data_IF_799275523556
#
_entry.id   IF_799275523556
#
_cell.length_a   1.000
_cell.length_b   1.000
_cell.length_c   1.000
_cell.angle_alpha   90.00
_cell.angle_beta   90.00
_cell.angle_gamma   90.00
#
_symmetry.space_group_name_H-M   'P 1'
#
loop_
_entity.id
_entity.type
_entity.pdbx_description
1 polymer ?
#
# COMPACT_ATOMS: atom_id res chain seq x y z
N UNK A 1 -23.97 23.47 -24.93
CA UNK A 1 -24.48 24.54 -23.16
C UNK A 1 -24.10 23.51 -22.21
N UNK A 2 -24.69 22.08 -22.48
CA UNK A 2 -24.47 20.57 -21.64
C UNK A 2 -23.20 20.13 -21.90
N UNK A 3 -22.38 20.46 -23.08
CA UNK A 3 -20.84 19.61 -22.65
C UNK A 3 -19.45 20.59 -21.85
N UNK A 4 -20.37 22.13 -22.16
CA UNK A 4 -19.32 22.96 -21.73
C UNK A 4 -19.57 23.01 -20.25
N UNK A 5 -20.84 22.57 -19.51
CA UNK A 5 -20.79 22.53 -18.22
C UNK A 5 -20.43 20.87 -17.76
N UNK A 6 -20.29 20.52 -18.35
CA UNK A 6 -19.38 18.97 -17.76
C UNK A 6 -17.60 18.70 -17.78
N UNK A 7 -16.82 19.40 -18.76
CA UNK A 7 -15.83 19.51 -18.84
C UNK A 7 -15.55 21.06 -17.77
N UNK A 8 -16.06 21.83 -17.45
CA UNK A 8 -16.02 22.90 -16.25
C UNK A 8 -16.41 22.23 -14.96
N UNK A 9 -16.79 21.26 -14.33
CA UNK A 9 -16.90 20.08 -13.62
C UNK A 9 -15.64 19.70 -13.19
N UNK A 10 -15.19 18.73 -14.14
CA UNK A 10 -14.31 17.35 -14.36
C UNK A 10 -12.73 18.59 -14.27
N UNK A 11 -12.80 20.13 -14.53
CA UNK A 11 -11.67 20.70 -14.57
C UNK A 11 -11.80 21.33 -12.86
N UNK A 12 -12.83 21.48 -12.14
CA UNK A 12 -12.94 21.91 -10.98
C UNK A 12 -12.78 20.60 -9.92
N UNK A 13 -13.26 19.35 -10.38
CA UNK A 13 -12.53 18.51 -9.31
C UNK A 13 -11.03 18.18 -9.80
N UNK A 14 -10.85 18.24 -10.72
CA UNK A 14 -8.82 17.78 -10.48
C UNK A 14 -8.79 19.30 -10.08
N UNK A 15 -9.15 20.07 -9.98
CA UNK A 15 -8.70 21.33 -9.31
C UNK A 15 -8.38 21.28 -7.74
N UNK A 16 -9.43 21.04 -7.36
CA UNK A 16 -10.01 20.48 -6.01
C UNK A 16 -9.04 19.66 -5.34
N UNK A 17 -8.19 18.44 -6.33
CA UNK A 17 -7.40 17.25 -5.95
C UNK A 17 -5.94 17.96 -5.62
N UNK A 18 -5.85 18.91 -6.49
CA UNK A 18 -4.62 19.29 -6.50
C UNK A 18 -4.38 20.38 -5.63
N UNK A 19 -5.46 21.30 -5.12
CA UNK A 19 -4.87 22.27 -4.09
C UNK A 19 -4.96 21.69 -2.68
N UNK A 20 -5.04 20.12 -2.77
CA UNK A 20 -5.43 19.71 -0.94
C UNK A 20 -4.13 18.47 -0.62
N UNK A 21 -2.98 18.93 -1.24
CA UNK A 21 -1.97 17.87 -0.90
C UNK A 21 -0.82 18.61 0.29
N UNK A 22 -1.08 18.96 1.04
CA UNK A 22 -0.47 19.67 2.74
C UNK A 22 -1.55 18.67 3.34
N UNK A 23 -0.77 17.94 3.94
CA UNK A 23 -1.02 17.23 5.23
C UNK A 23 -2.88 17.40 5.87
N UNK A 24 -3.74 16.92 5.06
CA UNK A 24 -4.94 16.96 5.22
C UNK A 24 -5.52 16.41 6.72
N UNK A 25 -6.15 16.82 7.73
CA UNK A 25 -6.18 16.65 9.01
C UNK A 25 -7.55 16.03 8.54
N UNK A 26 -7.78 14.74 8.02
CA UNK A 26 -8.73 14.13 7.79
C UNK A 26 -9.94 13.98 8.59
N UNK A 27 -11.26 15.11 8.58
CA UNK A 27 -11.94 15.21 10.00
C UNK A 27 -12.94 13.83 9.93
N UNK A 28 -12.25 12.96 10.46
CA UNK A 28 -12.81 11.61 10.74
C UNK A 28 -13.88 11.86 12.32
N UNK A 29 -15.04 11.80 12.02
CA UNK A 29 -16.15 11.35 12.88
C UNK A 29 -15.87 10.73 14.51
N UNK A 30 -15.78 11.29 15.32
CA UNK A 30 -15.62 10.41 16.69
C UNK A 30 -16.00 9.00 16.98
N UNK A 31 -17.34 9.05 15.94
CA UNK A 31 -18.10 7.67 16.42
C UNK A 31 -17.25 7.01 15.20
N UNK A 32 -16.77 7.49 14.38
CA UNK A 32 -15.51 6.16 12.94
C UNK A 32 -14.44 6.09 14.02
N UNK A 33 -13.81 7.29 14.78
CA UNK A 33 -12.87 6.57 15.03
C UNK A 33 -12.69 5.76 16.31
N UNK A 34 -13.58 5.91 17.60
CA UNK A 34 -14.68 4.73 18.48
C UNK A 34 -14.63 3.21 17.43
N UNK A 35 -15.21 3.09 15.96
CA UNK A 35 -15.51 1.92 15.80
C UNK A 35 -13.88 1.01 15.56
N UNK A 36 -13.11 2.25 14.71
CA UNK A 36 -11.84 1.97 14.69
C UNK A 36 -11.07 1.52 15.73
N UNK A 37 -11.27 1.88 16.95
CA UNK A 37 -10.52 1.69 18.19
C UNK A 37 -11.02 0.15 18.58
N UNK A 38 -12.16 0.04 17.99
CA UNK A 38 -13.01 -1.57 18.93
C UNK A 38 -12.65 -2.38 17.94
N UNK A 39 -12.30 -2.43 16.59
CA UNK A 39 -11.64 -3.10 15.07
C UNK A 39 -11.01 -3.52 15.67
N UNK A 40 -9.94 -2.70 16.57
CA UNK A 40 -8.27 -2.77 16.62
C UNK A 40 -8.04 -3.94 18.38
N UNK A 41 -9.04 -3.33 18.75
CA UNK A 41 -8.93 -4.42 20.33
C UNK A 41 -9.70 -5.77 20.16
N UNK A 42 -10.64 -5.62 18.78
CA UNK A 42 -10.80 -7.07 18.45
C UNK A 42 -9.91 -7.92 17.89
N UNK A 43 -9.02 -7.34 17.41
CA UNK A 43 -7.98 -8.56 16.63
C UNK A 43 -6.92 -8.04 17.67
N UNK A 44 -7.06 -8.19 18.83
CA UNK A 44 -5.82 -8.05 20.34
C UNK A 44 -4.62 -6.97 19.41
N UNK A 45 -4.77 -5.74 18.82
CA UNK A 45 -4.09 -5.34 18.17
C UNK A 45 -3.95 -3.87 19.33
N UNK A 46 -2.97 -3.46 19.86
CA UNK A 46 -2.67 -2.43 21.06
C UNK A 46 -1.10 -2.12 20.74
N UNK A 47 -0.84 -1.21 19.69
CA UNK A 47 0.59 -0.93 19.94
C UNK A 47 0.23 0.72 20.69
N UNK A 48 0.71 1.25 21.57
CA UNK A 48 0.17 3.07 22.02
C UNK A 48 1.95 3.38 21.77
N UNK A 49 1.69 4.69 21.36
CA UNK A 49 2.41 5.44 21.05
C UNK A 49 3.08 6.72 22.05
N UNK A 50 3.98 6.35 23.32
CA UNK A 50 4.12 7.49 24.13
C UNK A 50 4.91 8.37 23.79
N UNK A 51 5.23 9.31 24.60
CA UNK A 51 4.46 10.36 25.32
C UNK A 51 3.04 10.85 24.08
N UNK A 52 3.26 10.82 23.31
CA UNK A 52 2.30 11.27 22.05
C UNK A 52 0.51 10.65 22.14
N UNK A 53 0.11 9.54 23.21
CA UNK A 53 -0.64 9.14 23.39
C UNK A 53 -1.88 8.97 21.75
N UNK A 54 -1.08 7.87 21.11
CA UNK A 54 -1.29 7.51 19.30
C UNK A 54 -1.24 5.85 19.58
N UNK A 55 -2.31 5.74 19.35
CA UNK A 55 -2.25 4.39 19.12
C UNK A 55 -2.76 3.82 16.87
N UNK A 56 -1.12 2.76 16.88
CA UNK A 56 -1.29 2.41 15.58
C UNK A 56 -2.86 2.00 15.22
N UNK A 57 -3.11 2.49 14.12
CA UNK A 57 -4.29 1.68 13.51
C UNK A 57 -3.73 0.93 12.38
N UNK A 58 -2.94 1.43 11.54
CA UNK A 58 -2.71 0.99 9.83
C UNK A 58 -1.11 1.55 9.60
N UNK A 59 -0.30 0.73 9.29
CA UNK A 59 0.83 1.10 8.67
C UNK A 59 1.02 0.29 7.78
N UNK A 60 1.85 1.05 6.69
CA UNK A 60 2.62 0.22 5.55
C UNK A 60 3.07 1.18 4.70
N UNK A 61 3.79 0.74 3.50
CA UNK A 61 4.51 1.66 2.62
C UNK A 61 3.63 3.21 2.32
N UNK A 62 2.54 3.04 1.75
CA UNK A 62 1.35 4.03 1.35
C UNK A 62 1.00 4.77 2.24
N UNK A 63 0.91 3.98 3.87
CA UNK A 63 0.21 5.10 4.99
C UNK A 63 1.01 4.74 6.19
N UNK A 64 0.78 5.99 6.77
CA UNK A 64 0.88 5.93 8.34
C UNK A 64 -0.58 6.30 9.21
N UNK A 65 -1.22 5.51 10.00
CA UNK A 65 -2.41 6.48 10.52
C UNK A 65 -2.65 5.79 11.91
N UNK A 66 -2.89 6.81 12.99
CA UNK A 66 -3.07 6.80 14.17
C UNK A 66 -4.30 6.69 14.98
N UNK A 67 -5.03 6.48 15.61
CA UNK A 67 -5.80 6.65 16.37
C UNK A 67 -5.26 7.66 18.05
N UNK A 68 -5.66 8.94 17.75
CA UNK A 68 -4.54 10.16 18.87
C UNK A 68 -6.13 10.79 20.02
N UNK A 69 -5.72 10.40 21.34
CA UNK A 69 -5.81 10.32 22.29
C UNK A 69 -5.91 11.75 22.96
N UNK A 70 -6.90 13.07 22.58
CA UNK A 70 -6.62 13.99 23.25
C UNK A 70 -7.90 14.44 24.59
N UNK A 71 -6.44 15.08 25.43
CA UNK A 71 -6.43 15.29 26.91
C UNK A 71 -6.31 14.35 27.74
N UNK A 72 -5.39 13.14 26.97
CA UNK A 72 -5.02 11.77 27.57
C UNK A 72 -4.60 12.14 29.03
N UNK A 73 -4.89 10.92 29.61
CA UNK A 73 -4.19 10.57 30.91
C UNK A 73 -3.81 9.08 31.39
N UNK A 74 -2.79 8.46 31.43
CA UNK A 74 -2.48 6.81 31.78
C UNK A 74 -2.38 6.47 32.78
N UNK A 75 -2.93 5.13 33.56
CA UNK A 75 -2.65 5.06 34.68
C UNK A 75 -2.55 3.05 34.53
N UNK A 76 -1.30 2.28 35.33
CA UNK A 76 -0.59 1.33 35.31
C UNK A 76 0.27 1.35 34.69
N UNK A 77 0.83 0.24 34.34
CA UNK A 77 1.77 -0.40 33.15
C UNK A 77 1.86 -0.89 31.91
N UNK A 78 1.96 -0.29 31.08
CA UNK A 78 1.98 -0.43 29.54
C UNK A 78 3.24 -1.22 29.26
N UNK A 79 3.05 -2.16 28.70
CA UNK A 79 3.67 -3.44 28.42
C UNK A 79 3.70 -3.31 26.52
N UNK A 80 4.84 -2.59 26.21
CA UNK A 80 4.77 -2.56 24.63
C UNK A 80 5.64 -3.78 23.79
N UNK A 81 5.98 -4.87 24.73
CA UNK A 81 6.49 -5.63 23.80
C UNK A 81 5.73 -6.88 24.16
N UNK A 82 4.15 -6.71 24.43
CA UNK A 82 3.33 -7.50 24.70
C UNK A 82 2.85 -8.20 23.60
N UNK A 83 2.86 -9.42 22.94
CA UNK A 83 2.42 -10.11 22.11
C UNK A 83 0.98 -11.29 22.19
N UNK A 84 0.25 -11.22 23.55
CA UNK A 84 -0.56 -12.03 23.65
C UNK A 84 -2.07 -11.47 23.36
N UNK A 85 -3.03 -12.39 23.81
CA UNK A 85 -4.40 -12.14 23.96
C UNK A 85 -5.12 -10.38 24.41
N UNK A 86 -6.07 -9.44 24.12
CA UNK A 86 -5.66 -8.52 25.09
C UNK A 86 -7.36 -8.56 25.37
N UNK A 87 -7.75 -8.37 26.78
CA UNK A 87 -9.52 -7.82 27.15
C UNK A 87 -9.31 -6.53 27.31
N UNK A 88 -10.29 -5.80 26.60
CA UNK A 88 -10.43 -4.19 26.92
C UNK A 88 -11.76 -3.79 26.53
N UNK A 89 -11.85 -2.71 27.44
CA UNK A 89 -13.38 -2.31 27.57
C UNK A 89 -13.13 -0.37 27.09
N UNK A 90 -13.81 -0.25 26.39
CA UNK A 90 -14.62 1.53 26.81
C UNK A 90 -15.61 1.20 27.35
N UNK A 91 -15.69 2.54 28.13
CA UNK A 91 -16.81 3.34 28.64
C UNK A 91 -16.73 4.59 28.75
N UNK A 92 -18.09 5.89 28.48
CA UNK A 92 -17.77 6.97 28.43
C UNK A 92 -18.95 7.36 30.14
N UNK A 93 -17.87 7.71 31.11
CA UNK A 93 -18.25 8.34 32.29
C UNK A 93 -17.93 9.49 32.76
N UNK A 94 -18.55 10.20 33.69
CA UNK A 94 -17.86 11.58 34.45
C UNK A 94 -17.91 12.65 33.09
N UNK A 95 -17.80 12.21 31.83
CA UNK A 95 -17.89 13.17 30.64
C UNK A 95 -16.64 13.17 30.09
N UNK A 96 -16.13 12.26 30.15
CA UNK A 96 -14.48 11.36 29.91
C UNK A 96 -15.04 10.13 29.44
N UNK A 97 -14.15 9.74 28.48
CA UNK A 97 -13.97 7.84 27.76
C UNK A 97 -12.87 7.26 29.12
N UNK A 98 -13.09 6.14 29.60
CA UNK A 98 -11.85 4.99 29.76
C UNK A 98 -12.18 3.87 28.92
N UNK A 99 -10.64 3.87 28.41
CA UNK A 99 -10.49 2.66 28.37
C UNK A 99 -9.11 2.29 29.19
N UNK A 100 -9.96 0.51 29.14
CA UNK A 100 -9.60 -0.62 30.07
C UNK A 100 -8.62 -1.48 29.24
N UNK A 101 -7.19 -1.58 29.45
CA UNK A 101 -6.67 -2.87 27.83
C UNK A 101 -5.97 -3.75 29.67
N UNK A 102 -6.33 -4.85 29.45
CA UNK A 102 -5.27 -6.08 30.44
C UNK A 102 -4.48 -6.45 29.37
N UNK A 103 -2.88 -6.46 29.76
CA UNK A 103 -1.90 -7.38 29.04
C UNK A 103 -1.47 -8.26 29.98
N UNK A 104 -2.09 -9.70 29.93
CA UNK A 104 -1.59 -10.38 30.93
C UNK A 104 -2.27 -9.92 32.36
N UNK A 105 -1.32 -9.89 33.14
CA UNK A 105 -1.40 -9.72 34.42
C UNK A 105 -1.24 -8.41 34.43
N UNK A 106 -1.35 -7.42 33.80
CA UNK A 106 -1.11 -6.04 33.49
C UNK A 106 -2.02 -5.47 33.06
N UNK A 107 -2.35 -4.44 33.93
CA UNK A 107 -3.68 -3.52 33.56
C UNK A 107 -3.46 -2.09 32.84
N UNK A 108 -3.55 -1.45 31.69
CA UNK A 108 -3.38 -0.17 31.11
C UNK A 108 -4.89 0.45 31.39
N UNK A 109 -4.76 1.61 31.81
CA UNK A 109 -6.06 2.57 31.87
C UNK A 109 -5.97 3.88 31.39
N UNK A 110 -6.40 4.03 30.13
CA UNK A 110 -6.26 5.45 29.59
C UNK A 110 -7.92 5.87 30.01
N UNK A 111 -7.50 7.66 30.49
CA UNK A 111 -8.60 8.37 30.43
C UNK A 111 -8.83 9.33 29.39
N UNK A 112 -9.72 9.80 28.67
CA UNK A 112 -9.19 10.66 27.29
C UNK A 112 -11.03 11.59 27.40
N UNK A 113 -10.29 12.33 26.47
CA UNK A 113 -12.05 13.28 26.23
C UNK A 113 -12.13 13.07 24.81
N UNK A 114 -11.39 12.76 23.82
CA UNK A 114 -11.74 12.88 22.16
C UNK A 114 -11.19 12.03 21.86
N UNK A 115 -11.80 11.53 20.67
CA UNK A 115 -10.41 10.34 20.03
C UNK A 115 -10.46 10.99 18.62
N UNK A 116 -9.50 11.41 17.66
CA UNK A 116 -9.39 11.86 16.35
C UNK A 116 -8.47 10.48 15.72
N UNK A 117 -8.52 10.57 14.34
CA UNK A 117 -7.82 9.59 13.73
C UNK A 117 -6.63 10.79 12.41
N UNK A 118 -5.57 10.44 12.94
CA UNK A 118 -4.59 11.11 11.96
C UNK A 118 -4.28 10.20 11.07
N UNK A 119 -4.08 10.45 9.37
CA UNK A 119 -3.46 9.59 8.50
C UNK A 119 -2.39 10.61 7.55
N UNK A 120 -1.50 9.73 7.66
CA UNK A 120 -0.32 10.52 6.49
C UNK A 120 -0.09 9.49 5.41
N UNK A 121 -0.53 10.17 3.97
CA UNK A 121 -0.66 9.28 2.88
C UNK A 121 0.77 9.26 2.38
N UNK A 122 1.38 8.42 1.38
CA UNK A 122 2.76 8.53 1.05
C UNK A 122 2.79 8.24 -0.54
N UNK A 123 3.79 8.67 -0.93
CA UNK A 123 4.35 7.98 -2.09
C UNK A 123 5.07 6.86 -2.17
N UNK A 124 4.29 5.67 -2.68
CA UNK A 124 4.08 4.33 -2.56
C UNK A 124 5.12 3.79 -4.19
N UNK A 125 4.90 4.72 -5.11
CA UNK A 125 5.35 4.71 -6.59
C UNK A 125 6.86 3.84 -6.81
N UNK A 126 7.72 4.27 -6.16
CA UNK A 126 8.54 3.55 -6.23
C UNK A 126 9.43 2.77 -5.11
N UNK A 127 8.42 2.55 -4.12
CA UNK A 127 8.89 1.49 -3.10
C UNK A 127 8.95 0.28 -3.74
N UNK A 128 10.23 -0.88 -3.38
CA UNK A 128 10.29 -1.69 -3.82
C UNK A 128 10.86 -2.77 -2.63
N UNK A 129 10.78 -3.81 -2.67
CA UNK A 129 10.71 -5.08 -1.65
C UNK A 129 11.65 -6.20 -2.72
N UNK A 130 12.69 -6.70 -1.90
CA UNK A 130 13.01 -7.86 -2.64
C UNK A 130 13.39 -8.84 -1.93
N UNK A 131 12.36 -9.72 -1.28
CA UNK A 131 12.52 -10.66 -0.35
C UNK A 131 12.09 -11.85 -0.75
N UNK A 132 11.60 -12.32 -2.02
CA UNK A 132 11.52 -13.38 -3.08
C UNK A 132 12.28 -13.02 -4.37
N UNK A 133 12.86 -14.18 -4.20
CA UNK A 133 13.62 -13.93 -5.94
C UNK A 133 12.98 -14.06 -7.02
N UNK A 134 13.48 -13.66 -7.97
CA UNK A 134 12.61 -14.33 -9.41
C UNK A 134 11.43 -13.10 -9.70
N UNK A 135 11.40 -12.69 -10.92
CA UNK A 135 9.52 -11.89 -11.14
C UNK A 135 9.90 -10.95 -10.54
N UNK A 136 10.87 -10.00 -10.13
CA UNK A 136 10.86 -8.71 -9.01
C UNK A 136 10.07 -7.74 -9.40
N UNK A 137 9.93 -7.56 -10.47
CA UNK A 137 9.02 -6.35 -11.13
C UNK A 137 7.51 -6.46 -10.89
N UNK A 138 7.22 -7.94 -11.26
CA UNK A 138 5.63 -8.27 -10.61
C UNK A 138 5.14 -8.45 -9.08
N UNK A 139 6.41 -9.13 -8.79
CA UNK A 139 6.15 -9.25 -6.86
C UNK A 139 5.99 -7.59 -6.65
N UNK A 140 6.76 -6.73 -6.98
CA UNK A 140 6.55 -5.12 -6.88
C UNK A 140 5.34 -4.61 -7.18
N UNK A 141 4.60 -4.81 -8.28
CA UNK A 141 3.13 -4.91 -8.58
C UNK A 141 2.17 -5.55 -7.27
N UNK A 142 2.48 -6.84 -7.51
CA UNK A 142 1.42 -7.59 -6.33
C UNK A 142 2.14 -6.35 -4.85
N UNK A 143 3.06 -6.48 -4.50
CA UNK A 143 3.09 -5.88 -3.00
C UNK A 143 2.32 -4.72 -2.72
N UNK A 144 2.65 -3.55 -4.10
CA UNK A 144 1.77 -2.17 -4.07
C UNK A 144 0.49 -2.24 -4.39
N UNK A 145 0.07 -3.59 -4.70
CA UNK A 145 -1.20 -3.62 -5.09
C UNK A 145 -2.00 -4.22 -3.39
N UNK A 146 -1.03 -4.83 -2.99
CA UNK A 146 -1.33 -5.14 -1.64
C UNK A 146 -1.52 -4.39 -0.48
N UNK A 147 -0.66 -3.56 -0.05
CA UNK A 147 -0.57 -2.47 0.73
C UNK A 147 -1.74 -1.67 -0.09
N UNK A 148 -2.04 -0.81 -0.99
CA UNK A 148 -3.15 -0.47 -1.73
C UNK A 148 -4.68 -1.12 -1.19
N UNK A 149 -4.91 -2.23 -1.32
CA UNK A 149 -5.92 -3.07 -1.06
C UNK A 149 -6.30 -2.99 0.94
N UNK A 150 -5.28 -2.93 1.65
CA UNK A 150 -4.91 -2.76 2.76
C UNK A 150 -5.79 -1.38 3.03
N UNK A 151 -4.81 -0.27 2.46
CA UNK A 151 -5.42 1.04 2.32
C UNK A 151 -6.52 1.64 2.27
N UNK A 152 -7.42 0.94 1.32
CA UNK A 152 -8.92 1.37 1.10
C UNK A 152 -9.91 -0.17 1.94
N UNK A 153 -9.26 -0.99 2.69
CA UNK A 153 -9.92 -1.79 3.37
C UNK A 153 -10.37 -1.34 4.90
N UNK A 154 -9.08 -0.49 5.31
CA UNK A 154 -9.17 0.00 6.82
C UNK A 154 -9.33 1.03 6.87
N UNK A 155 -8.87 1.77 5.52
CA UNK A 155 -9.14 3.83 6.12
C UNK A 155 -10.47 3.57 5.11
N UNK A 156 -10.86 3.67 4.08
CA UNK A 156 -12.26 3.88 3.09
C UNK A 156 -11.76 4.07 1.99
N UNK A 157 -12.57 5.02 1.06
CA UNK A 157 -12.46 5.13 -0.52
C UNK A 157 -11.83 6.79 -0.67
N UNK A 158 -12.26 7.35 0.64
CA UNK A 158 -12.32 8.46 0.76
C UNK A 158 -10.69 8.89 0.40
N UNK A 159 -9.86 8.08 1.03
CA UNK A 159 -7.82 8.06 1.38
C UNK A 159 -7.98 7.30 -0.40
N UNK A 160 -8.55 6.82 -1.24
CA UNK A 160 -7.81 6.27 -2.38
C UNK A 160 -8.28 7.50 -3.28
N UNK A 161 -7.78 7.27 -4.48
CA UNK A 161 -8.24 7.62 -5.99
C UNK A 161 -9.09 6.87 -6.77
N UNK A 162 -10.14 7.62 -7.64
CA UNK A 162 -10.63 6.20 -8.47
C UNK A 162 -9.92 5.60 -9.07
N UNK A 163 -8.63 5.44 -9.54
CA UNK A 163 -7.93 4.78 -10.23
C UNK A 163 -7.26 3.37 -9.13
N UNK A 164 -7.01 4.15 -8.08
CA UNK A 164 -6.38 3.30 -6.75
C UNK A 164 -7.33 2.24 -6.36
N UNK A 165 -8.25 2.44 -6.22
CA UNK A 165 -9.63 2.09 -5.62
C UNK A 165 -9.58 0.48 -6.85
N UNK A 166 -9.74 1.07 -8.30
CA UNK A 166 -9.63 -0.17 -8.88
C UNK A 166 -8.42 -1.02 -9.50
N UNK A 167 -7.53 -0.35 -9.12
CA UNK A 167 -6.01 -1.00 -8.84
C UNK A 167 -5.91 -2.10 -7.63
N UNK A 168 -6.37 -1.32 -6.14
CA UNK A 168 -6.82 -2.25 -4.97
C UNK A 168 -7.71 -3.69 -5.33
N UNK A 169 -8.60 -3.51 -6.92
CA UNK A 169 -9.17 -5.01 -6.70
C UNK A 169 -8.54 -5.99 -7.10
N UNK A 170 -6.99 -5.83 -7.85
CA UNK A 170 -6.72 -6.37 -8.46
C UNK A 170 -5.96 -7.68 -7.13
N UNK A 171 -5.83 -7.33 -5.85
CA UNK A 171 -5.58 -8.00 -5.51
C UNK A 171 -6.41 -9.53 -5.34
N UNK A 172 -7.69 -9.54 -5.82
CA UNK A 172 -8.29 -10.35 -5.76
C UNK A 172 -8.26 -11.18 -7.39
N UNK A 173 -6.75 -10.66 -8.04
CA UNK A 173 -7.06 -11.06 -8.96
C UNK A 173 -5.50 -12.09 -9.59
N UNK A 174 -5.93 -13.85 -9.15
CA UNK A 174 -5.00 -14.72 -8.80
C UNK A 174 -3.67 -14.72 -9.94
N UNK A 175 -3.88 -14.47 -10.83
CA UNK A 175 -2.91 -14.44 -11.65
C UNK A 175 -1.94 -13.46 -11.41
N UNK A 176 -1.82 -12.33 -10.90
CA UNK A 176 -1.06 -11.43 -10.01
C UNK A 176 -1.45 -10.65 -8.66
N UNK A 177 -1.77 -11.80 -7.73
CA UNK A 177 -1.30 -11.78 -6.27
C UNK A 177 -0.70 -12.82 -6.07
N UNK A 178 -0.48 -13.13 -4.37
CA UNK A 178 -0.04 -13.71 -3.84
C UNK A 178 0.47 -15.24 -4.22
N UNK A 179 -0.92 -15.94 -4.83
CA UNK A 179 -0.82 -17.31 -5.28
C UNK A 179 -0.30 -17.44 -6.47
N UNK A 180 0.42 -16.57 -7.21
CA UNK A 180 1.77 -16.73 -8.12
C UNK A 180 2.65 -16.05 -8.30
N UNK A 181 2.24 -14.90 -7.42
CA UNK A 181 3.26 -13.63 -7.17
C UNK A 181 3.40 -13.25 -5.51
N UNK A 182 4.18 -14.28 -4.87
CA UNK A 182 3.98 -13.44 -3.70
C UNK A 182 5.32 -12.84 -3.23
N UNK A 183 5.07 -11.65 -2.60
CA UNK A 183 6.06 -10.95 -2.40
C UNK A 183 6.96 -10.81 -1.44
N UNK A 184 6.43 -11.36 -0.31
CA UNK A 184 6.49 -11.65 0.91
C UNK A 184 6.58 -13.14 1.20
N UNK A 185 7.59 -13.68 1.96
CA UNK A 185 8.29 -15.13 2.42
C UNK A 185 6.33 -15.66 2.72
N UNK A 186 6.34 -17.23 2.65
CA UNK A 186 5.40 -17.54 3.29
C UNK A 186 5.00 -17.22 5.01
N UNK A 187 5.98 -17.73 5.47
CA UNK A 187 5.16 -17.27 7.08
C UNK A 187 4.54 -15.73 6.96
N UNK A 188 4.56 -14.91 5.99
CA UNK A 188 3.69 -13.36 6.53
C UNK A 188 2.49 -13.30 5.25
N UNK A 189 2.31 -14.70 4.49
CA UNK A 189 1.13 -14.19 3.56
C UNK A 189 -0.11 -15.04 4.46
N UNK A 190 -1.10 -14.19 4.71
CA UNK A 190 -2.33 -14.23 5.99
C UNK A 190 -3.31 -15.25 4.61
N UNK A 191 -3.68 -16.12 4.98
CA UNK A 191 -4.33 -17.63 4.17
C UNK A 191 -6.04 -16.70 3.75
N UNK A 192 -6.02 -16.98 2.64
CA UNK A 192 -7.40 -16.44 1.99
C UNK A 192 -8.37 -17.78 1.76
N UNK A 193 -9.80 -17.92 1.88
CA UNK A 193 -10.55 -18.68 1.47
C UNK A 193 -10.67 -18.48 0.13
N UNK A 194 -10.64 -19.99 -0.67
CA UNK A 194 -10.95 -19.65 -2.07
C UNK A 194 -9.85 -18.90 -3.12
N UNK A 195 -8.31 -19.49 -2.62
CA UNK A 195 -7.79 -18.00 -2.42
C UNK A 195 -6.97 -17.97 -4.60
N UNK A 196 -7.70 -18.86 -5.33
CA UNK A 196 -7.88 -18.84 -6.87
C UNK A 196 -9.28 -18.76 -7.37
N UNK A 197 -10.05 -18.68 -6.52
CA UNK A 197 -11.49 -17.42 -6.99
C UNK A 197 -11.26 -16.10 -7.24
N UNK A 198 -11.18 -15.41 -8.29
CA UNK A 198 -10.96 -14.01 -8.49
C UNK A 198 -12.08 -13.49 -8.22
N UNK A 199 -12.40 -12.35 -7.78
CA UNK A 199 -13.68 -11.18 -8.35
C UNK A 199 -14.21 -10.98 -9.71
N UNK A 200 -15.64 -10.31 -10.20
CA UNK A 200 -15.56 -10.18 -10.98
C UNK A 200 -15.02 -8.68 -11.20
N UNK A 201 -15.09 -7.63 -10.25
CA UNK A 201 -14.59 -6.59 -10.10
C UNK A 201 -12.94 -6.84 -10.76
N UNK A 202 -12.06 -7.38 -10.02
CA UNK A 202 -10.48 -7.85 -10.26
C UNK A 202 -10.33 -8.18 -11.60
N UNK A 203 -11.94 -8.96 -12.49
CA UNK A 203 -11.30 -9.51 -13.88
C UNK A 203 -11.87 -8.31 -14.33
N UNK A 204 -12.68 -7.65 -14.45
CA UNK A 204 -13.12 -6.45 -15.15
C UNK A 204 -11.81 -4.84 -15.71
N UNK A 205 -11.44 -4.91 -14.29
CA UNK A 205 -10.41 -4.32 -14.28
C UNK A 205 -9.11 -4.55 -15.06
N UNK A 206 -8.83 -5.73 -14.52
CA UNK A 206 -7.98 -6.16 -15.65
C UNK A 206 -7.80 -6.44 -16.71
N UNK A 207 -9.12 -6.42 -17.84
CA UNK A 207 -10.08 -6.38 -18.66
C UNK A 207 -9.97 -4.84 -19.38
N UNK A 208 -10.36 -4.03 -18.66
CA UNK A 208 -10.31 -2.91 -19.08
C UNK A 208 -8.77 -2.23 -19.32
N UNK A 209 -7.78 -2.39 -18.62
CA UNK A 209 -6.08 -2.31 -18.60
C UNK A 209 -5.66 -2.72 -19.68
N UNK A 210 -6.14 -3.89 -19.68
CA UNK A 210 -5.66 -4.51 -21.36
C UNK A 210 -6.14 -4.49 -22.57
N UNK A 211 -7.05 -3.28 -22.29
CA UNK A 211 -8.18 -2.99 -23.41
C UNK A 211 -7.42 -1.65 -23.61
N UNK A 212 -7.12 -0.71 -22.85
CA UNK A 212 -6.16 0.56 -22.69
C UNK A 212 -4.65 0.15 -23.23
N UNK A 213 -3.94 -1.14 -23.21
CA UNK A 213 -2.73 -1.49 -23.83
C UNK A 213 -2.87 -2.26 -25.09
N UNK A 214 -4.07 -2.00 -25.85
CA UNK A 214 -4.36 -2.64 -26.76
C UNK A 214 -3.57 -3.77 -26.67
N UNK A 215 -3.73 -5.12 -25.93
CA UNK A 215 -3.23 -6.74 -25.99
C UNK A 215 -4.09 -7.41 -25.95
N UNK A 216 -4.92 -7.28 -27.55
CA UNK A 216 -5.54 -8.37 -27.96
C UNK A 216 -5.48 -9.91 -27.81
N UNK A 217 -4.31 -10.42 -27.20
CA UNK A 217 -4.54 -11.68 -26.52
C UNK A 217 -4.20 -11.74 -25.08
N UNK A 218 -4.21 -10.62 -24.67
CA UNK A 218 -4.05 -10.56 -22.82
C UNK A 218 -5.86 -10.51 -22.75
N UNK A 219 -6.51 -9.71 -23.60
CA UNK A 219 -8.08 -9.84 -23.73
C UNK A 219 -9.09 -11.08 -23.67
N UNK A 220 -8.26 -11.59 -24.99
CA UNK A 220 -9.03 -13.13 -25.00
C UNK A 220 -8.94 -14.03 -24.29
N UNK A 221 -7.24 -13.97 -23.30
CA UNK A 221 -6.99 -14.89 -22.23
C UNK A 221 -8.26 -14.71 -21.12
N UNK A 222 -8.05 -13.27 -20.64
CA UNK A 222 -9.38 -12.88 -19.50
C UNK A 222 -10.80 -13.50 -19.63
N UNK A 223 -11.33 -12.79 -20.72
CA UNK A 223 -12.53 -13.08 -21.15
C UNK A 223 -12.82 -14.84 -21.05
N UNK A 224 -12.05 -16.01 -21.42
CA UNK A 224 -11.47 -17.38 -20.93
C UNK A 224 -11.46 -17.37 -19.30
N UNK A 225 -10.73 -16.72 -19.07
CA UNK A 225 -10.65 -16.91 -17.47
C UNK A 225 -12.00 -16.56 -16.80
N UNK A 226 -12.82 -15.83 -17.31
CA UNK A 226 -13.22 -15.15 -16.44
C UNK A 226 -14.65 -16.52 -16.20
N UNK A 227 -14.66 -17.62 -17.34
CA UNK A 227 -15.60 -18.43 -17.51
C UNK A 227 -15.13 -19.61 -16.66
N UNK A 228 -13.48 -19.89 -16.60
CA UNK A 228 -13.23 -20.67 -16.76
C UNK A 228 -11.87 -20.68 -15.47
N UNK A 229 -12.17 -20.03 -14.28
CA UNK A 229 -11.05 -19.80 -13.61
C UNK A 229 -10.48 -20.70 -12.56
N UNK A 230 -9.39 -20.79 -11.40
CA UNK A 230 -8.80 -21.62 -10.50
C UNK A 230 -7.80 -21.89 -10.90
N UNK A 231 -6.95 -22.66 -10.05
CA UNK A 231 -5.12 -22.93 -9.80
C UNK A 231 -4.81 -22.92 -11.27
N UNK A 232 -4.75 -23.89 -12.18
CA UNK A 232 -4.45 -24.00 -13.44
C UNK A 232 -4.64 -22.70 -14.13
N UNK A 233 -5.52 -22.60 -14.31
CA UNK A 233 -5.62 -21.31 -15.37
C UNK A 233 -5.05 -20.13 -14.99
N UNK A 234 -5.07 -20.03 -14.02
CA UNK A 234 -4.54 -19.10 -13.00
C UNK A 234 -2.62 -18.69 -13.31
N UNK A 235 -2.54 -19.86 -12.64
CA UNK A 235 -0.87 -20.00 -13.15
C UNK A 235 -0.66 -19.77 -14.96
N UNK A 236 -1.31 -20.72 -15.42
CA UNK A 236 -0.96 -19.97 -16.75
C UNK A 236 -1.18 -18.56 -17.61
N UNK A 237 -2.32 -18.32 -17.11
CA UNK A 237 -2.39 -16.51 -16.85
C UNK A 237 -0.77 -15.77 -16.57
N UNK A 238 -0.74 -15.91 -15.18
CA UNK A 238 0.75 -16.13 -14.58
C UNK A 238 1.89 -15.81 -15.46
N UNK A 239 2.10 -17.57 -15.99
CA UNK A 239 3.41 -17.41 -16.72
C UNK A 239 3.27 -16.42 -18.17
N UNK A 240 2.00 -15.86 -18.58
CA UNK A 240 1.64 -15.08 -19.92
C UNK A 240 1.85 -13.55 -19.57
N UNK A 241 1.69 -13.23 -18.33
CA UNK A 241 2.26 -12.05 -17.66
C UNK A 241 3.83 -11.74 -17.88
N UNK A 242 4.66 -12.83 -17.80
CA UNK A 242 5.94 -13.44 -17.68
C UNK A 242 6.60 -12.48 -19.26
N UNK A 243 5.55 -12.53 -20.16
CA UNK A 243 6.08 -12.42 -21.80
C UNK A 243 6.66 -11.48 -22.09
N UNK A 244 7.45 -10.97 -23.10
CA UNK A 244 7.97 -9.91 -23.63
C UNK A 244 6.62 -9.46 -24.41
N UNK A 245 5.75 -10.11 -25.35
CA UNK A 245 4.48 -10.12 -25.48
C UNK A 245 3.57 -9.10 -24.64
N UNK A 246 3.79 -9.28 -23.45
CA UNK A 246 2.87 -8.43 -22.42
C UNK A 246 3.37 -7.45 -21.63
N UNK A 247 4.69 -7.07 -22.14
CA UNK A 247 5.10 -6.15 -21.27
C UNK A 247 4.50 -4.88 -21.50
N UNK A 248 4.09 -4.40 -22.33
CA UNK A 248 2.90 -3.24 -22.72
C UNK A 248 1.75 -3.00 -21.31
N UNK A 249 0.79 -3.73 -21.74
CA UNK A 249 0.11 -4.54 -20.63
C UNK A 249 0.70 -4.12 -18.72
N UNK A 250 1.67 -5.01 -19.07
CA UNK A 250 2.24 -4.90 -17.27
C UNK A 250 3.01 -3.41 -16.90
N UNK A 251 3.68 -2.87 -17.88
CA UNK A 251 4.24 -1.36 -17.52
C UNK A 251 2.92 -0.39 -17.43
N UNK A 252 1.96 -0.29 -18.29
CA UNK A 252 0.68 0.46 -18.00
C UNK A 252 0.14 0.52 -16.50
N UNK A 253 -0.14 -0.94 -16.42
CA UNK A 253 -0.43 -0.94 -14.92
C UNK A 253 0.96 -0.46 -13.34
N UNK A 254 2.16 -0.90 -13.91
CA UNK A 254 3.39 0.07 -13.34
C UNK A 254 2.99 1.67 -12.87
N UNK A 255 2.96 2.24 -14.50
CA UNK A 255 2.54 3.38 -14.34
C UNK A 255 1.18 4.46 -14.17
N UNK A 256 0.36 3.34 -14.09
CA UNK A 256 -0.77 4.05 -13.79
C UNK A 256 -0.57 4.04 -11.77
N UNK A 257 -0.09 2.79 -11.11
CA UNK A 257 0.34 3.05 -9.58
C UNK A 257 1.43 3.97 -9.35
N UNK A 258 2.59 4.00 -10.41
CA UNK A 258 3.55 5.57 -9.81
C UNK A 258 2.74 6.38 -10.28
N UNK A 259 1.75 7.05 -11.23
CA UNK A 259 0.67 8.38 -11.72
C UNK A 259 -0.18 8.56 -10.04
N UNK A 260 -0.77 7.93 -9.51
CA UNK A 260 -1.60 7.54 -8.29
C UNK A 260 -0.73 7.89 -7.47
N UNK A 261 0.78 7.27 -6.89
CA UNK A 261 0.98 7.75 -5.81
C UNK A 261 1.85 9.12 -6.19
N UNK A 262 2.29 9.49 -7.41
CA UNK A 262 2.76 11.01 -7.23
C UNK A 262 1.81 11.96 -6.77
N UNK A 263 0.84 11.80 -6.33
CA UNK A 263 0.06 12.27 -5.88
C UNK A 263 0.14 12.89 -4.02
N UNK A 264 0.99 11.73 -3.56
CA UNK A 264 1.46 12.02 -2.06
C UNK A 264 2.91 12.45 -2.07
N UNK A 265 2.67 12.75 -0.77
CA UNK A 265 4.18 13.61 -0.77
C UNK A 265 5.43 12.13 -0.35
N UNK A 266 6.31 12.45 -0.47
CA UNK A 266 7.85 11.21 -0.17
C UNK A 266 7.47 11.41 1.41
N UNK A 267 7.99 10.40 2.03
CA UNK A 267 8.34 10.78 3.67
C UNK A 267 9.46 11.62 3.66
N UNK A 268 9.69 12.30 5.08
CA UNK A 268 10.64 12.56 5.45
C UNK A 268 11.63 12.44 6.75
N UNK A 269 12.83 12.32 6.82
CA UNK A 269 13.35 11.42 8.29
C UNK A 269 14.17 12.69 8.94
N UNK A 270 13.67 13.58 8.36
CA UNK A 270 14.82 14.88 8.71
C UNK A 270 15.68 15.37 7.93
N UNK A 271 15.69 16.64 7.80
CA UNK A 271 17.14 17.10 7.02
C UNK A 271 18.13 16.57 6.33
N UNK A 272 18.99 15.92 7.51
CA UNK A 272 20.47 15.36 7.25
C UNK A 272 20.14 14.03 6.48
N UNK A 273 18.87 13.37 7.14
CA UNK A 273 18.83 11.90 6.46
C UNK A 273 18.28 12.28 5.03
N UNK A 274 17.26 12.82 4.75
CA UNK A 274 17.01 13.49 3.66
C UNK A 274 18.12 13.74 2.87
N UNK A 275 19.16 14.39 2.48
CA UNK A 275 20.15 14.65 2.04
C UNK A 275 20.85 13.73 1.93
N UNK A 276 21.12 12.73 2.45
CA UNK A 276 22.00 11.42 2.21
C UNK A 276 21.13 10.86 1.42
N UNK A 277 19.65 10.38 1.70
CA UNK A 277 19.01 9.70 1.04
C UNK A 277 18.53 10.68 -0.86
N UNK A 278 18.93 11.42 -0.94
CA UNK A 278 18.79 11.85 -2.37
C UNK A 278 19.81 12.14 -2.98
N UNK A 279 21.49 12.13 -1.87
CA UNK A 279 22.68 11.15 -3.03
C UNK A 279 22.14 9.96 -3.32
N UNK A 280 21.94 8.88 -2.57
CA UNK A 280 21.86 7.79 -3.04
C UNK A 280 20.88 7.58 -3.85
N UNK A 281 19.55 8.28 -4.21
CA UNK A 281 19.07 8.27 -5.10
C UNK A 281 19.18 9.14 -6.54
N UNK A 282 20.08 9.98 -6.24
CA UNK A 282 20.48 10.95 -7.33
C UNK A 282 21.80 9.79 -7.89
N UNK A 283 22.63 9.09 -7.06
CA UNK A 283 23.57 8.36 -7.48
C UNK A 283 22.57 7.30 -8.51
N UNK A 284 21.83 6.49 -8.11
CA UNK A 284 21.03 5.53 -8.67
C UNK A 284 20.58 6.08 -10.41
N UNK A 285 19.74 7.61 -10.02
CA UNK A 285 19.45 8.36 -11.51
C UNK A 285 20.25 8.41 -12.33
N UNK A 286 21.54 8.88 -11.94
CA UNK A 286 22.74 8.67 -12.77
C UNK A 286 23.43 7.38 -13.36
N UNK A 287 23.50 6.31 -12.73
CA UNK A 287 23.53 4.99 -13.50
C UNK A 287 22.49 4.78 -14.13
N UNK A 288 21.32 4.67 -14.00
CA UNK A 288 19.98 4.72 -14.73
C UNK A 288 19.78 5.37 -15.88
N UNK A 289 20.50 6.79 -16.15
CA UNK A 289 20.49 7.59 -17.55
C UNK A 289 21.64 6.98 -18.08
N UNK A 290 23.02 6.36 -17.42
CA UNK A 290 23.55 6.01 -18.30
C UNK A 290 23.64 4.35 -19.05
N UNK A 291 22.77 3.42 -18.50
CA UNK A 291 21.84 2.38 -19.20
C UNK A 291 20.91 2.80 -20.01
N UNK A 292 19.99 3.89 -20.20
CA UNK A 292 19.36 4.29 -21.11
C UNK A 292 20.05 4.80 -22.31
N UNK A 293 20.85 4.91 -22.02
CA UNK A 293 22.04 5.40 -23.49
C UNK A 293 22.73 4.67 -24.13
N UNK A 294 23.04 3.32 -23.55
CA UNK A 294 22.59 2.54 -24.05
C UNK A 294 21.48 1.47 -24.34
N UNK A 295 20.67 2.03 -24.15
CA UNK A 295 19.14 1.28 -24.48
C UNK A 295 18.53 0.19 -23.48
N UNK A 296 19.22 0.52 -22.62
CA UNK A 296 18.79 -0.59 -21.12
C UNK A 296 17.73 -0.28 -20.47
N UNK A 297 16.69 -0.44 -20.24
CA UNK A 297 15.52 -0.01 -19.57
C UNK A 297 16.02 -0.63 -18.32
N UNK A 298 15.64 0.34 -17.24
CA UNK A 298 15.51 0.50 -15.40
C UNK A 298 15.01 1.11 -14.98
N UNK A 299 14.65 1.10 -13.62
CA UNK A 299 14.13 1.43 -12.58
C UNK A 299 14.45 1.77 -11.53
N UNK A 300 14.71 2.87 -10.77
CA UNK A 300 15.12 3.36 -9.58
C UNK A 300 14.03 2.77 -7.98
N UNK A 301 14.22 2.22 -7.23
CA UNK A 301 13.49 1.67 -6.09
C UNK A 301 14.08 1.93 -4.87
N UNK A 302 12.77 2.00 -3.89
CA UNK A 302 13.81 2.90 -2.21
C UNK A 302 12.87 1.58 -1.62
N UNK A 303 13.66 1.76 -0.32
CA UNK A 303 12.77 0.53 0.80
C UNK A 303 13.03 1.76 1.62
N UNK A 304 11.84 2.06 2.88
CA UNK A 304 11.87 3.44 3.20
C UNK A 304 11.30 2.77 5.34
N UNK A 305 12.06 2.97 6.23
CA UNK A 305 11.36 3.32 7.36
C UNK A 305 10.27 3.21 7.32
N UNK A 306 9.64 3.44 8.52
CA UNK A 306 8.41 4.06 8.93
C UNK A 306 8.78 5.63 9.65
N UNK A 307 7.50 6.57 9.76
CA UNK A 307 8.35 7.76 10.51
C UNK A 307 8.29 7.74 11.56
N UNK A 308 7.21 7.11 11.93
CA UNK A 308 6.48 7.57 13.42
C UNK A 308 6.85 6.79 14.80
N UNK A 309 6.78 5.20 13.77
CA UNK A 309 6.65 4.04 14.58
C UNK A 309 8.33 3.40 14.37
N UNK A 310 9.19 4.15 14.25
CA UNK A 310 10.48 3.88 13.60
C UNK A 310 11.16 2.20 14.04
N UNK A 311 11.01 1.68 12.58
CA UNK A 311 11.66 0.23 12.84
C UNK A 311 12.91 0.28 12.69
N UNK A 312 13.65 -1.14 12.87
CA UNK A 312 15.01 -1.10 12.82
C UNK A 312 15.61 -1.08 11.02
N UNK A 313 14.35 -1.11 10.01
CA UNK A 313 14.43 -0.86 8.71
C UNK A 313 15.77 -0.32 8.24
N UNK A 314 16.80 0.13 7.64
CA UNK A 314 17.65 1.13 7.14
C UNK A 314 16.66 1.92 5.18
N UNK A 315 17.05 2.78 5.19
CA UNK A 315 16.91 3.13 3.72
C UNK A 315 17.20 2.69 3.00
N UNK A 316 17.22 2.10 2.10
CA UNK A 316 17.87 1.40 0.31
C UNK A 316 17.41 2.09 -0.80
N UNK A 317 18.80 1.91 -1.56
CA UNK A 317 18.01 2.18 -2.89
C UNK A 317 18.31 1.25 -3.94
N UNK A 318 17.80 0.68 -4.41
CA UNK A 318 17.84 -0.24 -5.72
C UNK A 318 17.85 0.00 -7.31
N UNK A 319 18.74 -0.63 -8.24
CA UNK A 319 18.59 0.04 -9.68
C UNK A 319 18.23 -1.75 -10.05
N UNK A 320 16.82 -1.73 -10.63
CA UNK A 320 16.13 -3.10 -11.30
C UNK A 320 16.39 -2.92 -12.92
N UNK A 321 17.52 -3.31 -12.89
CA UNK A 321 17.51 -3.71 -14.27
C UNK A 321 16.60 -4.50 -15.48
N UNK A 322 16.00 -4.02 -16.44
CA UNK A 322 15.67 -4.98 -17.43
C UNK A 322 15.81 -5.60 -18.11
N UNK A 323 16.25 -7.26 -18.88
CA UNK A 323 16.79 -8.19 -19.36
C UNK A 323 15.86 -8.68 -20.10
N UNK A 324 16.51 -9.06 -21.37
CA UNK A 324 15.93 -10.30 -22.21
C UNK A 324 16.26 -11.13 -22.11
N UNK A 325 15.04 -12.27 -22.07
CA UNK A 325 15.53 -13.28 -21.88
C UNK A 325 14.67 -14.45 -22.66
N UNK A 326 14.84 -14.27 -24.03
CA UNK A 326 14.16 -15.23 -24.96
C UNK A 326 12.77 -14.53 -25.04
N UNK A 327 11.80 -15.44 -24.77
CA UNK A 327 10.17 -15.43 -25.07
C UNK A 327 9.93 -14.21 -23.42
N UNK A 328 9.99 -14.06 -22.37
CA UNK A 328 10.62 -13.75 -21.23
C UNK A 328 11.21 -12.85 -20.73
N UNK A 329 10.54 -11.59 -20.25
CA UNK A 329 11.23 -10.71 -19.30
C UNK A 329 11.87 -10.84 -18.14
N UNK A 330 13.39 -10.89 -18.12
CA UNK A 330 14.03 -10.64 -16.35
C UNK A 330 14.39 -9.78 -16.10
N UNK A 331 14.74 -9.63 -14.70
CA UNK A 331 15.39 -8.40 -14.32
C UNK A 331 16.76 -8.81 -13.66
N UNK A 332 17.34 -7.67 -13.06
CA UNK A 332 19.15 -7.81 -12.30
C UNK A 332 18.63 -6.68 -11.24
N UNK A 333 18.48 -6.98 -10.01
CA UNK A 333 18.36 -6.09 -9.10
C UNK A 333 20.00 -5.57 -8.44
N UNK A 334 20.26 -4.49 -8.56
CA UNK A 334 21.96 -3.87 -8.20
C UNK A 334 21.06 -3.11 -6.24
N UNK A 335 21.69 -2.72 -5.41
CA UNK A 335 21.73 -1.98 -4.10
C UNK A 335 22.79 -1.01 -4.93
N UNK A 336 22.16 0.10 -4.63
CA UNK A 336 23.28 1.29 -4.32
C UNK A 336 23.88 1.36 -3.05
N UNK A 337 24.75 1.79 -2.66
CA UNK A 337 25.61 1.90 -1.70
C UNK A 337 25.95 3.25 -1.71
#
# INVERSE_FOLDING_TARGET
METEKNTENVWKAEQKNKENVENQAYQISQERALEMLEELLEQDQFELLLPEYKLVYMMNDAVESFLVFHGARMTGIYQDDYEGPLDASVTYENGEYVLVVHQDDSVVTLFYQSLSVEVHLYNYGEIGHFWVEGYEYLRQLEYRIAILRDKLEYLGPEFCTPTEQKLAMLEQFPPLNYCCYPAVPDQYIVPKDNPWQPSEEAITVMEEFAEEADDKSMIKLLKYYRKHHGMRMSRYIAVKLHQTKHVRFIELLTEKLKQEAANYPNRSFGKEADERHQKLISQAKKEQAELYQQGIKSEVLREEPFVTAQDELDYKVYLMIYKWQGKNRGVNVRRIN
#
